data_IF_734341659397
#
_entry.id   IF_734341659397
#
_cell.length_a   1.000
_cell.length_b   1.000
_cell.length_c   1.000
_cell.angle_alpha   90.00
_cell.angle_beta   90.00
_cell.angle_gamma   90.00
#
_symmetry.space_group_name_H-M   'P 1'
#
loop_
_entity.id
_entity.type
_entity.pdbx_description
1 polymer ?
#
# COMPACT_ATOMS: atom_id res chain seq x y z
N UNK A 1 -40.81 -29.09 -11.00
CA UNK A 1 -39.97 -28.43 -11.16
C UNK A 1 -40.81 -27.12 -9.96
N UNK A 2 -39.61 -26.72 -9.27
CA UNK A 2 -39.97 -26.06 -7.80
C UNK A 2 -38.57 -25.13 -8.14
N UNK A 3 -39.07 -23.72 -8.35
CA UNK A 3 -37.90 -22.42 -8.44
C UNK A 3 -37.11 -22.48 -6.60
N UNK A 4 -35.59 -22.60 -6.65
CA UNK A 4 -34.78 -22.03 -5.65
C UNK A 4 -35.20 -21.00 -5.39
N UNK A 5 -35.53 -20.07 -4.51
CA UNK A 5 -35.68 -18.68 -4.20
C UNK A 5 -34.36 -18.41 -3.65
N UNK A 6 -33.68 -17.09 -4.80
CA UNK A 6 -32.68 -16.30 -3.86
C UNK A 6 -32.77 -16.31 -2.40
N UNK A 7 -31.75 -16.41 -1.58
CA UNK A 7 -31.44 -16.07 -0.21
C UNK A 7 -31.19 -14.45 -0.03
N UNK A 8 -32.38 -14.06 0.19
CA UNK A 8 -32.33 -12.46 0.65
C UNK A 8 -31.40 -12.01 2.20
N UNK A 9 -30.05 -12.39 1.83
CA UNK A 9 -29.18 -12.41 2.92
C UNK A 9 -28.04 -12.55 2.99
N UNK A 10 -27.47 -11.81 1.69
CA UNK A 10 -26.12 -11.85 1.47
C UNK A 10 -25.47 -10.47 2.03
N UNK A 11 -24.55 -9.96 2.88
CA UNK A 11 -24.32 -8.83 3.21
C UNK A 11 -23.94 -7.65 2.37
N UNK A 12 -25.18 -7.19 1.65
CA UNK A 12 -24.86 -6.68 0.66
C UNK A 12 -23.32 -5.73 0.39
N UNK A 13 -22.53 -5.95 -0.37
CA UNK A 13 -21.21 -5.09 -1.07
C UNK A 13 -21.84 -3.80 -1.19
N UNK A 14 -23.06 -2.80 -0.63
CA UNK A 14 -24.13 -1.57 -1.22
C UNK A 14 -23.43 -0.66 -0.31
N UNK A 15 -22.34 -0.82 0.91
CA UNK A 15 -21.59 0.44 1.83
C UNK A 15 -20.44 0.16 1.67
N UNK A 16 -19.71 -0.03 0.56
CA UNK A 16 -18.28 0.57 0.05
C UNK A 16 -18.07 2.20 0.67
N UNK A 17 -18.04 2.73 1.14
CA UNK A 17 -17.64 4.14 0.88
C UNK A 17 -17.79 4.62 -0.36
N UNK A 18 -18.32 5.98 -0.71
CA UNK A 18 -18.40 6.51 -1.73
C UNK A 18 -17.00 6.58 -3.01
N UNK A 19 -16.84 6.02 -3.11
CA UNK A 19 -15.41 5.74 -3.71
C UNK A 19 -15.44 7.41 -4.40
N UNK A 20 -14.26 8.54 -3.50
CA UNK A 20 -14.14 9.61 -4.20
C UNK A 20 -14.60 9.65 -5.97
N UNK A 21 -15.00 10.89 -6.15
CA UNK A 21 -15.66 11.30 -7.04
C UNK A 21 -14.48 11.25 -8.25
N UNK A 22 -13.37 11.81 -7.65
CA UNK A 22 -12.10 12.13 -8.27
C UNK A 22 -11.98 10.97 -8.67
N UNK A 23 -11.01 10.06 -7.85
CA UNK A 23 -10.81 8.37 -7.91
C UNK A 23 -11.63 7.62 -8.96
N UNK A 24 -12.75 7.92 -9.07
CA UNK A 24 -13.60 6.97 -10.27
C UNK A 24 -13.69 7.85 -11.93
N UNK A 25 -13.28 9.61 -11.56
CA UNK A 25 -12.82 10.06 -12.80
C UNK A 25 -11.39 9.49 -13.22
N UNK A 26 -10.40 9.44 -12.17
CA UNK A 26 -9.34 9.29 -12.76
C UNK A 26 -9.15 7.54 -13.65
N UNK A 27 -9.98 6.49 -12.74
CA UNK A 27 -9.94 5.59 -12.89
C UNK A 27 -10.37 5.51 -14.69
N UNK A 28 -11.71 6.21 -15.24
CA UNK A 28 -11.94 6.22 -16.04
C UNK A 28 -11.41 6.95 -17.33
N UNK A 29 -10.15 7.80 -16.75
CA UNK A 29 -9.46 7.87 -17.70
C UNK A 29 -8.52 7.48 -17.93
N UNK A 30 -7.87 6.31 -16.99
CA UNK A 30 -7.12 5.28 -17.24
C UNK A 30 -5.49 6.53 -16.69
N UNK A 31 -5.87 7.33 -15.77
CA UNK A 31 -4.83 8.07 -15.82
C UNK A 31 -3.70 7.78 -14.75
N UNK A 32 -2.21 8.29 -14.66
CA UNK A 32 -0.93 7.80 -14.38
C UNK A 32 -0.54 8.97 -13.88
N UNK A 33 0.34 8.75 -13.00
CA UNK A 33 0.79 9.87 -12.30
C UNK A 33 0.21 9.82 -10.37
N UNK A 34 0.17 11.16 -10.00
CA UNK A 34 0.06 11.13 -8.56
C UNK A 34 -1.14 12.33 -8.21
N UNK A 35 -1.87 11.65 -7.20
CA UNK A 35 -3.22 12.06 -6.75
C UNK A 35 -2.83 12.71 -5.02
N UNK A 36 -2.61 13.95 -5.19
CA UNK A 36 -2.44 14.50 -3.89
C UNK A 36 -3.29 14.71 -2.86
N UNK A 37 -3.47 14.26 -1.91
CA UNK A 37 -4.78 14.49 -0.72
C UNK A 37 -4.00 14.96 0.64
N UNK A 38 -4.67 15.63 1.41
CA UNK A 38 -4.34 16.23 3.10
C UNK A 38 -3.59 15.40 3.98
N UNK A 39 -4.08 13.93 4.03
CA UNK A 39 -2.99 13.49 4.54
C UNK A 39 -2.43 12.15 3.97
N UNK A 40 -2.03 12.39 2.48
CA UNK A 40 -1.21 11.18 1.43
C UNK A 40 -1.38 11.51 0.38
N UNK A 41 -0.57 10.69 -0.57
CA UNK A 41 -0.73 10.59 -1.74
C UNK A 41 -1.26 9.21 -2.36
N UNK A 42 -1.60 8.89 -3.60
CA UNK A 42 -1.97 7.65 -4.07
C UNK A 42 -1.52 8.27 -5.77
N UNK A 43 -0.41 6.91 -5.73
CA UNK A 43 0.13 6.89 -7.18
C UNK A 43 -0.59 5.99 -8.41
N UNK A 44 -0.73 6.81 -9.44
CA UNK A 44 -1.48 5.85 -10.40
C UNK A 44 -0.99 5.62 -11.49
N UNK A 45 -0.67 4.28 -11.84
CA UNK A 45 -0.82 4.15 -13.52
C UNK A 45 -2.06 3.16 -14.01
N UNK A 46 -2.19 3.72 -15.41
CA UNK A 46 -3.23 2.93 -15.59
C UNK A 46 -4.70 3.53 -15.69
N UNK A 47 -4.68 3.82 -14.67
CA UNK A 47 -6.40 4.27 -13.80
C UNK A 47 -6.42 2.99 -12.30
N UNK A 48 -5.03 2.23 -12.14
CA UNK A 48 -4.88 1.96 -11.29
C UNK A 48 -4.30 2.43 -9.92
N UNK A 49 -4.49 2.38 -8.94
CA UNK A 49 -3.43 2.76 -7.68
C UNK A 49 -2.58 1.61 -7.57
N UNK A 50 -1.44 1.75 -7.70
CA UNK A 50 0.09 1.56 -7.48
C UNK A 50 0.57 1.57 -6.42
N UNK A 51 0.72 2.58 -6.15
CA UNK A 51 0.80 3.25 -4.10
C UNK A 51 0.38 3.73 -3.33
N UNK A 52 0.74 3.96 -2.43
CA UNK A 52 0.26 5.07 -1.72
C UNK A 52 0.94 5.59 -0.42
N UNK A 53 1.88 6.95 -0.18
CA UNK A 53 2.26 7.41 0.41
C UNK A 53 1.29 7.92 1.86
N UNK A 54 1.80 8.00 3.04
CA UNK A 54 1.27 9.18 4.02
C UNK A 54 2.59 9.42 5.07
N UNK A 55 2.40 10.83 5.38
CA UNK A 55 3.41 11.09 6.52
C UNK A 55 2.59 10.73 7.83
N UNK A 56 1.83 10.16 8.04
CA UNK A 56 0.67 9.76 9.20
C UNK A 56 1.08 8.32 9.31
N UNK A 57 1.91 7.43 8.64
CA UNK A 57 2.22 6.12 8.67
C UNK A 57 3.62 6.10 8.81
N UNK A 58 4.35 4.91 9.93
CA UNK A 58 5.38 4.37 9.52
C UNK A 58 5.93 3.78 8.18
N UNK A 59 6.70 3.86 7.53
CA UNK A 59 7.46 3.60 6.52
C UNK A 59 8.19 2.27 7.00
N UNK A 60 8.73 1.02 5.85
CA UNK A 60 8.79 0.07 5.71
C UNK A 60 10.16 0.00 6.51
N UNK A 61 10.92 0.71 6.75
CA UNK A 61 12.44 0.84 6.99
C UNK A 61 11.89 1.25 8.90
N UNK A 62 10.64 1.72 9.14
CA UNK A 62 10.67 1.75 10.24
C UNK A 62 10.44 0.38 11.18
N UNK A 63 8.95 0.16 10.13
CA UNK A 63 8.77 -1.31 10.45
C UNK A 63 9.66 -2.53 10.34
N UNK A 64 10.84 -2.60 9.88
CA UNK A 64 11.86 -3.81 9.76
C UNK A 64 12.89 -3.41 10.90
N UNK A 65 13.18 -2.17 11.62
CA UNK A 65 14.09 -1.65 12.66
C UNK A 65 13.35 -1.81 13.92
N UNK A 66 12.10 -1.52 14.36
CA UNK A 66 11.57 -1.07 15.30
C UNK A 66 11.15 -2.44 15.95
N UNK A 67 10.88 -3.24 14.94
CA UNK A 67 10.35 -5.00 15.26
C UNK A 67 11.93 -5.88 16.01
N UNK A 68 12.74 -5.35 15.20
CA UNK A 68 14.23 -5.94 15.65
C UNK A 68 14.18 -7.14 14.39
N UNK A 69 14.10 -6.71 13.58
CA UNK A 69 13.85 -7.56 11.94
C UNK A 69 14.97 -7.07 11.14
N UNK A 70 15.79 -6.10 11.73
CA UNK A 70 16.85 -5.31 10.79
C UNK A 70 17.45 -4.20 11.41
N UNK A 71 18.52 -4.27 11.93
CA UNK A 71 19.17 -3.74 12.42
C UNK A 71 19.18 -2.22 11.73
N UNK A 72 19.27 -0.64 12.88
CA UNK A 72 19.06 0.45 11.80
C UNK A 72 20.24 1.01 11.05
N UNK A 73 21.76 0.25 10.85
CA UNK A 73 22.38 0.46 10.32
C UNK A 73 22.74 -0.31 9.05
N UNK A 74 22.13 -1.79 8.98
CA UNK A 74 21.36 -2.29 8.07
C UNK A 74 20.63 -2.06 6.69
N UNK A 75 19.64 -0.99 7.41
CA UNK A 75 18.93 -0.47 6.50
C UNK A 75 19.35 0.33 5.37
N UNK A 76 20.40 1.57 5.92
CA UNK A 76 21.06 2.04 5.07
C UNK A 76 22.37 1.82 3.92
N UNK A 77 22.85 0.98 4.77
CA UNK A 77 23.60 -0.21 3.89
C UNK A 77 22.94 -0.31 2.57
N UNK A 78 22.00 -1.70 3.14
CA UNK A 78 20.77 -2.03 1.92
C UNK A 78 21.08 -0.88 0.76
N UNK A 79 20.37 0.27 1.25
CA UNK A 79 20.09 1.25 0.63
C UNK A 79 21.20 1.66 0.00
N UNK A 80 22.02 1.74 0.19
CA UNK A 80 23.56 2.53 -0.70
C UNK A 80 24.23 1.17 -1.57
N UNK A 81 23.54 0.09 -1.15
CA UNK A 81 24.22 -1.34 -1.69
C UNK A 81 23.10 -1.15 -3.47
N UNK A 82 21.93 -1.26 -2.65
CA UNK A 82 20.95 -1.44 -3.64
C UNK A 82 19.66 -0.32 -4.50
N UNK A 83 20.39 0.70 -3.62
CA UNK A 83 18.60 1.86 -3.77
C UNK A 83 18.71 2.64 -5.30
N UNK A 84 19.80 2.54 -5.96
CA UNK A 84 19.72 2.79 -7.36
C UNK A 84 19.31 1.88 -8.23
N UNK A 85 19.34 0.62 -7.87
CA UNK A 85 18.45 -0.25 -8.38
C UNK A 85 16.90 -0.42 -8.27
N UNK A 86 16.52 -0.08 -7.29
CA UNK A 86 14.89 -0.04 -6.56
C UNK A 86 15.08 -1.57 -6.15
N UNK A 87 16.37 -2.44 -5.65
CA UNK A 87 16.28 -3.46 -5.54
C UNK A 87 16.38 -3.49 -4.06
N UNK A 88 16.58 -2.72 -2.85
CA UNK A 88 16.49 -3.09 -1.11
C UNK A 88 16.03 -4.48 -0.84
N UNK A 89 14.88 -3.98 -1.26
CA UNK A 89 13.95 -5.60 -0.39
C UNK A 89 14.76 -6.55 -0.95
N UNK A 90 14.95 -6.95 -2.34
CA UNK A 90 15.42 -8.20 -2.67
C UNK A 90 17.07 -8.45 -2.11
N UNK A 91 17.73 -7.29 -1.99
CA UNK A 91 18.68 -7.69 -1.32
C UNK A 91 18.80 -8.28 -0.42
N UNK A 92 17.95 -7.29 0.58
CA UNK A 92 17.74 -7.52 2.24
C UNK A 92 17.60 -9.11 2.60
N UNK A 93 16.11 -9.70 1.24
CA UNK A 93 16.40 -10.99 0.98
C UNK A 93 17.78 -11.89 0.93
N UNK A 94 17.76 -11.92 -0.08
CA UNK A 94 19.05 -12.65 -1.08
C UNK A 94 20.20 -12.49 -0.14
N UNK A 95 20.35 -11.67 0.73
CA UNK A 95 21.67 -11.61 1.72
C UNK A 95 21.45 -12.20 2.99
N UNK A 96 20.12 -12.63 2.94
CA UNK A 96 19.44 -13.37 4.47
C UNK A 96 19.48 -12.10 5.51
N UNK A 97 19.63 -10.62 5.24
CA UNK A 97 18.97 -9.66 6.73
C UNK A 97 18.15 -9.45 7.37
N UNK A 98 16.86 -10.07 5.95
CA UNK A 98 15.59 -9.77 6.76
C UNK A 98 14.82 -11.17 5.84
N UNK A 99 14.31 -11.98 6.49
CA UNK A 99 12.96 -13.16 6.13
C UNK A 99 12.33 -12.57 5.03
N UNK A 100 11.58 -13.08 3.73
CA UNK A 100 11.16 -12.62 2.88
C UNK A 100 9.44 -12.25 3.86
N UNK A 101 9.16 -13.50 4.55
CA UNK A 101 7.57 -13.11 4.62
C UNK A 101 7.68 -11.81 5.76
N UNK A 102 8.30 -11.47 6.28
CA UNK A 102 8.76 -10.25 7.28
C UNK A 102 8.81 -8.85 6.43
N UNK A 103 9.05 -8.94 5.27
CA UNK A 103 9.21 -8.08 4.25
C UNK A 103 8.30 -7.91 3.71
N UNK A 104 7.44 -8.56 3.09
CA UNK A 104 6.58 -8.27 2.90
C UNK A 104 5.14 -7.95 3.23
N UNK A 105 5.06 -8.53 5.23
CA UNK A 105 4.26 -8.10 5.88
C UNK A 105 4.53 -6.55 6.27
N UNK A 106 5.50 -5.85 6.69
CA UNK A 106 5.81 -4.77 6.64
C UNK A 106 5.71 -3.71 5.41
N UNK A 107 5.61 -4.22 4.09
CA UNK A 107 5.79 -3.83 2.82
C UNK A 107 4.25 -3.51 2.75
N UNK A 108 3.58 -4.75 3.05
CA UNK A 108 1.78 -4.52 3.07
C UNK A 108 0.83 -3.85 4.46
N UNK A 109 1.84 -4.04 5.54
CA UNK A 109 1.28 -2.93 6.34
C UNK A 109 1.61 -1.06 6.31
N UNK A 110 2.68 -0.83 5.93
CA UNK A 110 3.27 0.18 5.31
C UNK A 110 2.59 0.89 4.30
N UNK A 111 2.18 0.07 2.91
CA UNK A 111 0.97 0.39 1.97
C UNK A 111 -0.61 0.57 2.69
N UNK A 112 -0.94 -0.39 3.41
CA UNK A 112 -2.76 -0.30 3.84
C UNK A 112 -2.59 0.71 4.56
N UNK A 113 -1.55 1.08 5.36
CA UNK A 113 -2.24 2.22 6.45
C UNK A 113 -1.76 3.48 5.66
N UNK A 114 -0.94 3.73 5.29
CA UNK A 114 -0.51 4.95 3.93
C UNK A 114 -2.17 4.97 2.88
N UNK A 115 -2.84 3.96 2.78
CA UNK A 115 -3.74 3.93 1.42
C UNK A 115 -5.40 4.30 2.50
N UNK A 116 -5.12 3.92 3.35
CA UNK A 116 -6.27 3.97 4.64
C UNK A 116 -5.95 5.84 4.81
N UNK A 117 -5.13 6.56 5.23
CA UNK A 117 -4.71 7.83 5.59
C UNK A 117 -4.86 8.45 4.19
N UNK A 118 -4.74 8.06 3.33
CA UNK A 118 -4.51 9.30 1.97
C UNK A 118 -6.08 9.37 1.45
N UNK A 119 -6.75 7.84 1.67
CA UNK A 119 -8.48 8.02 1.13
C UNK A 119 -9.38 8.55 2.33
N UNK A 120 -8.82 8.48 3.51
CA UNK A 120 -9.37 9.39 4.11
C UNK A 120 -10.09 10.93 3.94
N UNK A 121 -11.64 10.63 4.28
CA UNK A 121 -12.37 12.03 3.74
C UNK A 121 -11.77 13.32 4.15
N UNK A 122 -11.39 14.06 2.89
CA UNK A 122 -11.59 15.86 3.61
C UNK A 122 -12.49 16.23 4.18
N UNK A 123 -12.21 16.19 5.05
CA UNK A 123 -13.17 17.06 6.48
C UNK A 123 -14.32 18.60 5.38
#
# INVERSE_FOLDING_TARGET
MSAIAADPGAPGTDRLPVLSPMLQRLAAERATGALMRDRGTLYLADGQVVHAESPATPGIDVLLTTGGTLRHEGWWDAVAQAGAGQRVGRYLVDSGHVPGGALELCHLGALYDAAFFALAPTG
#
